data_IF_263870265678
#
_entry.id   IF_263870265678
#
_cell.length_a   1.000
_cell.length_b   1.000
_cell.length_c   1.000
_cell.angle_alpha   90.00
_cell.angle_beta   90.00
_cell.angle_gamma   90.00
#
_symmetry.space_group_name_H-M   'P 1'
#
loop_
_entity.id
_entity.type
_entity.pdbx_description
1 polymer ?
#
# COMPACT_ATOMS: atom_id res chain seq x y z
N UNK A 1 -19.80 26.96 -3.63
CA UNK A 1 -19.43 28.36 -2.70
C UNK A 1 -17.75 28.58 -3.15
N UNK A 2 -17.87 29.86 -4.43
CA UNK A 2 -16.20 30.23 -4.25
C UNK A 2 -15.87 31.38 -2.91
N UNK A 3 -14.72 30.79 -2.94
CA UNK A 3 -14.05 31.85 -1.73
C UNK A 3 -13.21 33.04 -2.41
N UNK A 4 -13.05 34.25 -2.18
CA UNK A 4 -12.54 35.31 -2.48
C UNK A 4 -11.13 35.26 -2.35
N UNK A 5 -10.35 35.50 -3.35
CA UNK A 5 -8.75 34.54 -2.51
C UNK A 5 -8.03 36.11 -3.41
N UNK A 6 -7.32 36.35 -2.60
CA UNK A 6 -6.16 37.61 -2.95
C UNK A 6 -5.29 37.43 -4.32
N UNK A 7 -4.90 38.44 -5.00
CA UNK A 7 -4.45 38.43 -5.96
C UNK A 7 -3.08 37.81 -5.70
N UNK A 8 -2.51 36.71 -6.48
CA UNK A 8 -1.51 36.35 -6.37
C UNK A 8 -1.42 34.98 -5.61
N UNK A 9 -2.89 34.45 -5.20
CA UNK A 9 -3.08 33.30 -4.40
C UNK A 9 -3.80 31.88 -4.75
N UNK A 10 -3.00 31.10 -4.87
CA UNK A 10 -3.52 30.06 -5.33
C UNK A 10 -5.47 30.22 -5.62
N UNK A 11 -5.76 29.09 -6.49
CA UNK A 11 -7.69 28.98 -6.13
C UNK A 11 -8.14 28.09 -5.32
N UNK A 12 -7.02 27.28 -4.75
CA UNK A 12 -7.45 26.56 -3.40
C UNK A 12 -5.82 26.15 -2.93
N UNK A 13 -5.75 25.88 -1.57
CA UNK A 13 -4.88 25.42 -0.75
C UNK A 13 -4.19 23.48 -1.51
N UNK A 14 -3.21 23.97 -2.44
CA UNK A 14 -3.03 22.51 -2.34
C UNK A 14 -1.77 21.89 -1.35
N UNK A 15 -1.20 20.75 -1.04
CA UNK A 15 -0.05 20.79 -0.50
C UNK A 15 1.03 21.02 -1.60
N UNK A 16 2.72 21.22 -1.82
CA UNK A 16 3.40 20.92 -2.43
C UNK A 16 2.94 19.47 -3.60
N UNK A 17 4.03 20.55 -4.97
CA UNK A 17 3.62 19.25 -5.75
C UNK A 17 4.92 18.02 -5.55
N UNK A 18 5.52 18.12 -4.63
CA UNK A 18 6.47 16.86 -4.29
C UNK A 18 5.59 16.48 -3.49
N UNK A 19 4.85 16.66 -2.29
CA UNK A 19 4.24 15.66 -1.48
C UNK A 19 3.03 15.14 -2.58
N UNK A 20 2.22 15.93 -3.42
CA UNK A 20 1.39 15.36 -4.37
C UNK A 20 1.75 14.25 -5.32
N UNK A 21 2.86 14.70 -6.00
CA UNK A 21 3.43 13.53 -6.92
C UNK A 21 3.85 12.37 -5.87
N UNK A 22 4.30 12.05 -4.33
CA UNK A 22 4.46 11.06 -3.82
C UNK A 22 3.09 10.49 -3.63
N UNK A 23 1.95 11.29 -3.18
CA UNK A 23 0.78 10.22 -3.08
C UNK A 23 0.46 9.79 -4.28
N UNK A 24 0.63 10.50 -4.89
CA UNK A 24 -0.10 9.88 -6.34
C UNK A 24 0.91 8.50 -6.76
N UNK A 25 2.14 8.96 -6.42
CA UNK A 25 3.21 6.85 -6.44
C UNK A 25 1.89 6.11 -5.43
N UNK A 26 1.99 6.25 -4.52
CA UNK A 26 1.80 5.60 -3.60
C UNK A 26 0.53 5.06 -3.63
N UNK A 27 -0.69 6.11 -4.49
CA UNK A 27 -1.58 5.35 -4.70
C UNK A 27 -1.81 4.32 -6.09
N UNK A 28 -0.89 4.62 -6.73
CA UNK A 28 -0.15 3.51 -7.99
C UNK A 28 0.10 2.11 -7.42
N UNK A 29 0.48 1.96 -6.48
CA UNK A 29 1.25 1.10 -5.73
C UNK A 29 0.10 -0.15 -5.11
N UNK A 30 -1.00 0.68 -4.69
CA UNK A 30 -2.19 0.57 -4.51
C UNK A 30 -3.15 -0.15 -5.37
N UNK A 31 -3.11 0.42 -6.52
CA UNK A 31 -3.71 0.33 -7.46
C UNK A 31 -3.56 -1.09 -8.68
N UNK A 32 -2.98 -2.08 -8.08
CA UNK A 32 -2.49 -3.45 -8.66
C UNK A 32 -3.09 -4.46 -8.12
N UNK A 33 -4.06 -5.29 -8.15
CA UNK A 33 -4.78 -6.28 -8.07
C UNK A 33 -3.91 -7.49 -7.33
N UNK A 34 -2.28 -7.63 -7.70
CA UNK A 34 -1.37 -8.82 -6.85
C UNK A 34 -1.08 -7.88 -5.77
N UNK A 35 -0.78 -6.50 -5.65
CA UNK A 35 -0.41 -5.72 -4.47
C UNK A 35 -1.67 -5.92 -3.68
N UNK A 36 -2.64 -5.67 -4.21
CA UNK A 36 -3.68 -5.10 -2.85
C UNK A 36 -4.27 -6.78 -2.37
N UNK A 37 -4.22 -7.75 -2.88
CA UNK A 37 -4.28 -9.20 -2.59
C UNK A 37 -2.86 -9.40 -1.40
N UNK A 38 -2.21 -9.12 -1.65
CA UNK A 38 -1.06 -9.45 -0.52
C UNK A 38 -1.04 -8.41 0.46
N UNK A 39 -1.42 -7.23 0.46
CA UNK A 39 -1.53 -6.38 1.29
C UNK A 39 -3.12 -6.54 2.63
N UNK A 40 -4.06 -7.68 1.82
CA UNK A 40 -4.78 -7.98 2.30
C UNK A 40 -5.01 -9.40 3.13
N UNK A 41 -4.09 -10.19 2.60
CA UNK A 41 -3.43 -11.29 3.08
C UNK A 41 -2.76 -11.32 4.32
N UNK A 42 -1.97 -9.92 4.30
CA UNK A 42 -1.42 -9.47 5.55
C UNK A 42 -1.59 -8.78 6.93
N UNK A 43 -3.41 -8.98 6.54
CA UNK A 43 -4.17 -8.48 7.74
C UNK A 43 -4.14 -8.95 8.48
N UNK A 44 -4.24 -10.53 8.22
CA UNK A 44 -4.46 -11.16 9.52
C UNK A 44 -3.18 -11.56 10.09
N UNK A 45 -1.98 -11.01 9.83
CA UNK A 45 -0.64 -11.67 10.10
C UNK A 45 0.53 -11.30 9.54
N UNK A 46 1.33 -11.83 10.14
CA UNK A 46 2.60 -11.90 9.53
C UNK A 46 2.87 -13.39 8.17
N UNK A 47 2.99 -13.38 7.28
CA UNK A 47 3.22 -14.53 6.05
C UNK A 47 4.49 -14.82 5.71
N UNK A 48 4.70 -15.65 5.58
CA UNK A 48 6.00 -15.90 4.31
C UNK A 48 6.06 -16.32 3.10
N UNK A 49 6.94 -16.00 1.90
CA UNK A 49 6.25 -15.90 0.81
C UNK A 49 6.18 -17.05 0.44
N UNK A 50 6.04 -18.19 0.74
CA UNK A 50 5.57 -19.30 0.43
C UNK A 50 4.18 -19.43 0.78
N UNK A 51 3.49 -19.01 1.95
CA UNK A 51 2.65 -18.79 2.41
C UNK A 51 1.83 -17.97 1.30
N UNK A 52 1.83 -16.77 0.97
CA UNK A 52 1.84 -15.68 0.19
C UNK A 52 1.08 -16.52 -1.04
N UNK A 53 2.28 -17.03 -1.83
CA UNK A 53 2.25 -17.63 -3.07
C UNK A 53 1.10 -18.56 -2.83
N UNK A 54 1.05 -19.32 -1.75
CA UNK A 54 -0.10 -20.28 -2.21
C UNK A 54 -1.62 -19.87 -1.95
N UNK A 55 -1.54 -18.74 -1.20
CA UNK A 55 -2.87 -18.15 -0.89
C UNK A 55 -3.38 -17.35 -1.50
N UNK A 56 -2.78 -16.87 -3.03
CA UNK A 56 -2.61 -16.24 -4.25
C UNK A 56 -2.72 -16.82 -5.43
N UNK A 57 -2.67 -17.68 -5.32
CA UNK A 57 -2.52 -18.86 -6.43
C UNK A 57 -1.58 -18.35 -7.74
N UNK A 58 -0.21 -17.43 -7.00
CA UNK A 58 0.96 -17.21 -7.84
C UNK A 58 2.19 -17.88 -7.48
N UNK A 59 3.35 -17.41 -8.40
CA UNK A 59 4.37 -18.28 -8.21
C UNK A 59 5.15 -17.92 -7.04
N UNK A 60 6.46 -17.83 -6.53
CA UNK A 60 6.87 -17.57 -5.15
C UNK A 60 7.59 -16.69 -6.23
N UNK A 61 8.30 -16.24 -6.88
CA UNK A 61 9.31 -15.23 -7.69
C UNK A 61 8.36 -14.24 -7.90
N UNK A 62 6.87 -14.31 -8.44
CA UNK A 62 6.14 -13.57 -8.78
C UNK A 62 5.54 -12.50 -7.37
N UNK A 63 5.35 -13.48 -6.21
CA UNK A 63 4.68 -13.26 -5.04
C UNK A 63 6.41 -11.96 -4.56
N UNK A 64 7.35 -12.65 -4.73
CA UNK A 64 8.79 -12.44 -4.28
C UNK A 64 9.52 -10.62 -4.81
N UNK A 65 8.28 -10.63 -6.42
CA UNK A 65 8.47 -9.41 -6.88
C UNK A 65 7.86 -8.31 -6.92
N UNK A 66 6.89 -8.42 -6.13
CA UNK A 66 5.77 -7.66 -5.62
C UNK A 66 5.54 -7.35 -4.51
N UNK A 67 6.54 -8.17 -3.20
CA UNK A 67 6.56 -7.97 -2.18
C UNK A 67 7.92 -6.44 -1.77
N UNK A 68 9.02 -6.66 -3.36
CA UNK A 68 9.96 -5.97 -3.07
C UNK A 68 9.16 -4.16 -3.62
N UNK A 69 8.37 -4.55 -3.90
CA UNK A 69 7.68 -3.12 -4.68
C UNK A 69 7.34 -2.41 -3.35
N UNK A 70 6.32 -3.48 -2.79
CA UNK A 70 5.64 -2.59 -1.38
C UNK A 70 6.35 -2.63 -0.22
N UNK A 71 7.81 -3.50 -0.61
CA UNK A 71 8.64 -2.93 0.85
C UNK A 71 9.53 -1.63 0.27
N UNK A 72 9.71 -1.73 -1.15
CA UNK A 72 10.44 -0.31 -1.32
C UNK A 72 9.77 1.09 -1.26
N UNK A 73 8.08 0.63 -1.11
CA UNK A 73 7.26 1.80 -0.89
C UNK A 73 6.90 1.56 0.18
N UNK A 74 7.44 0.94 1.41
CA UNK A 74 7.49 1.02 2.72
C UNK A 74 5.53 0.98 3.28
N UNK A 75 5.04 -0.16 2.18
CA UNK A 75 3.85 -0.90 2.82
C UNK A 75 4.44 -2.10 3.52
N UNK A 76 5.34 -2.61 3.55
CA UNK A 76 5.76 -4.02 4.25
C UNK A 76 6.71 -3.68 4.67
N UNK A 77 6.95 -4.55 5.48
CA UNK A 77 8.63 -5.05 6.13
C UNK A 77 8.66 -6.48 6.39
N UNK A 78 9.75 -6.80 6.73
CA UNK A 78 10.15 -8.18 6.66
C UNK A 78 10.86 -8.48 8.17
N UNK A 79 11.00 -9.74 8.18
CA UNK A 79 11.99 -10.25 9.14
C UNK A 79 12.37 -11.51 9.06
N UNK A 80 13.55 -11.95 9.35
CA UNK A 80 14.04 -13.44 9.17
C UNK A 80 14.29 -13.96 10.33
N UNK A 81 13.81 -15.56 10.33
CA UNK A 81 13.83 -16.38 11.27
C UNK A 81 14.76 -17.76 10.48
N UNK A 82 15.96 -18.10 10.89
CA UNK A 82 16.27 -18.90 10.18
C UNK A 82 16.51 -18.47 8.47
N UNK A 83 16.07 -19.66 7.75
CA UNK A 83 16.32 -19.87 6.28
C UNK A 83 14.52 -19.15 6.04
N UNK A 84 13.67 -19.03 7.00
CA UNK A 84 12.40 -17.65 6.36
C UNK A 84 12.32 -16.42 6.63
N UNK A 85 11.58 -16.07 5.61
CA UNK A 85 11.16 -14.55 5.50
C UNK A 85 9.93 -14.06 5.78
N UNK A 86 9.56 -13.22 6.88
CA UNK A 86 7.88 -13.14 6.91
C UNK A 86 8.00 -11.99 6.64
N UNK A 87 6.78 -11.64 6.02
CA UNK A 87 6.49 -10.11 5.97
C UNK A 87 5.84 -10.00 6.71
N UNK A 88 4.77 -8.10 7.06
CA UNK A 88 3.76 -7.86 7.67
C UNK A 88 3.50 -6.67 7.27
N UNK A 89 2.62 -5.73 7.91
CA UNK A 89 2.02 -4.31 6.86
C UNK A 89 3.10 -3.66 8.07
N UNK A 90 3.30 -2.37 7.24
CA UNK A 90 4.59 -1.76 7.95
C UNK A 90 4.25 -0.52 9.18
N UNK A 91 2.97 -0.57 9.25
CA UNK A 91 2.15 0.09 10.04
C UNK A 91 0.53 0.12 10.02
N UNK A 92 0.00 0.60 11.22
CA UNK A 92 -1.91 0.74 10.71
C UNK A 92 -2.25 1.86 9.85
N UNK A 93 -1.49 2.21 8.99
CA UNK A 93 -1.60 3.85 8.71
C UNK A 93 -2.35 2.56 7.24
N UNK A 94 -1.48 1.64 6.39
CA UNK A 94 -1.47 0.48 5.73
C UNK A 94 -3.06 0.04 5.95
N UNK A 95 -3.23 -0.72 7.38
CA UNK A 95 -4.30 -1.16 7.30
C UNK A 95 -5.62 -0.20 7.07
N UNK A 96 -5.55 1.01 8.10
CA UNK A 96 -6.76 2.01 7.69
C UNK A 96 -6.91 2.06 6.30
N UNK A 97 -6.60 2.49 5.38
CA UNK A 97 -6.14 2.62 3.97
C UNK A 97 -7.31 1.51 2.97
N UNK A 98 -6.76 0.16 3.30
CA UNK A 98 -7.31 -0.79 3.30
C UNK A 98 -8.82 -1.02 3.42
N UNK A 99 -9.42 -0.88 4.74
CA UNK A 99 -10.45 -0.58 5.58
C UNK A 99 -11.18 0.34 5.24
N UNK A 100 -10.65 1.66 5.34
CA UNK A 100 -11.62 2.36 4.34
C UNK A 100 -12.12 2.54 2.83
N UNK A 101 -11.22 1.72 2.30
CA UNK A 101 -11.02 1.46 0.80
C UNK A 101 -12.57 0.45 0.54
N UNK A 102 -12.44 -0.69 1.23
CA UNK A 102 -13.30 -1.64 1.27
C UNK A 102 -14.66 -1.23 1.76
N UNK A 103 -15.04 -0.28 2.72
CA UNK A 103 -16.14 0.35 3.19
C UNK A 103 -16.65 0.84 2.06
N UNK A 104 -15.98 2.11 1.73
CA UNK A 104 -16.57 2.37 0.30
C UNK A 104 -17.12 1.35 -0.73
N UNK A 105 -16.34 0.77 -1.08
CA UNK A 105 -16.89 0.03 -1.80
C UNK A 105 -18.23 -0.83 -1.68
N UNK A 106 -18.00 -1.55 -0.58
CA UNK A 106 -18.99 -2.12 -0.24
C UNK A 106 -20.64 -1.38 0.79
N UNK A 107 -20.52 -0.53 0.79
CA UNK A 107 -21.65 0.85 1.17
C UNK A 107 -22.83 0.88 0.27
#
# INVERSE_FOLDING_TARGET
MEEKRTEGEPCCQLPPDEVLYDLAELFKVFGDSTRIKILFALLGGELCVGDLSECLGVTATACSHQLRVLKNNKLVRFRREGKMVYYSLSDDHVRTILEIGMEHICE
#
